data_IF_655923875165
#
_entry.id   IF_655923875165
#
_cell.length_a   1.000
_cell.length_b   1.000
_cell.length_c   1.000
_cell.angle_alpha   90.00
_cell.angle_beta   90.00
_cell.angle_gamma   90.00
#
_symmetry.space_group_name_H-M   'P 1'
#
loop_
_entity.id
_entity.type
_entity.pdbx_description
1 polymer ?
#
# COMPACT_ATOMS: atom_id res chain seq x y z
N UNK A 1 3.31 -7.66 30.26
CA UNK A 1 3.25 -7.52 28.50
C UNK A 1 2.48 -8.24 27.67
N UNK A 2 1.67 -8.01 27.69
CA UNK A 2 0.82 -9.00 26.58
C UNK A 2 1.29 -9.44 25.37
N UNK A 3 2.26 -8.55 24.40
CA UNK A 3 2.61 -8.93 22.91
C UNK A 3 3.58 -10.11 23.30
N UNK A 4 4.55 -10.22 24.33
CA UNK A 4 5.29 -11.09 24.99
C UNK A 4 5.02 -12.26 25.39
N UNK A 5 3.48 -11.87 25.35
CA UNK A 5 2.83 -13.77 26.24
C UNK A 5 2.65 -14.32 24.65
N UNK A 6 2.31 -13.47 24.00
CA UNK A 6 2.08 -14.12 22.28
C UNK A 6 2.89 -14.44 21.73
N UNK A 7 4.15 -14.09 21.83
CA UNK A 7 5.58 -14.35 21.23
C UNK A 7 5.84 -15.40 21.56
N UNK A 8 6.17 -15.67 22.87
CA UNK A 8 6.53 -16.73 23.80
C UNK A 8 6.43 -18.05 23.03
N UNK A 9 5.03 -18.84 22.49
CA UNK A 9 5.25 -20.04 22.16
C UNK A 9 5.65 -19.93 20.99
N UNK A 10 5.69 -19.43 19.63
CA UNK A 10 6.32 -19.03 18.55
C UNK A 10 7.88 -18.84 18.59
N UNK A 11 8.34 -18.28 19.88
CA UNK A 11 9.33 -17.90 19.76
C UNK A 11 10.19 -19.26 20.28
N UNK A 12 9.93 -19.94 21.56
CA UNK A 12 10.17 -21.55 21.09
C UNK A 12 10.28 -22.23 20.08
N UNK A 13 9.27 -21.98 19.54
CA UNK A 13 9.17 -23.22 18.46
C UNK A 13 10.17 -23.00 17.41
N UNK A 14 10.53 -21.65 17.14
CA UNK A 14 11.39 -21.26 16.36
C UNK A 14 13.16 -21.44 17.41
N UNK A 15 13.18 -21.39 18.23
CA UNK A 15 14.48 -21.92 18.80
C UNK A 15 14.68 -23.16 18.89
N UNK A 16 13.66 -24.29 18.77
CA UNK A 16 13.42 -25.48 18.58
C UNK A 16 14.08 -25.62 17.17
N UNK A 17 13.58 -25.10 16.13
CA UNK A 17 13.97 -25.52 14.78
C UNK A 17 14.90 -24.95 14.32
N UNK A 18 16.07 -24.14 14.72
CA UNK A 18 16.77 -22.91 14.69
C UNK A 18 17.95 -23.99 15.46
N UNK A 19 18.14 -24.56 16.46
CA UNK A 19 18.92 -25.44 17.74
C UNK A 19 20.42 -25.63 16.01
N UNK A 20 21.61 -25.37 16.87
CA UNK A 20 22.58 -25.47 16.19
C UNK A 20 22.51 -24.62 15.23
N UNK A 21 22.14 -23.87 14.63
CA UNK A 21 22.11 -23.32 13.55
C UNK A 21 22.19 -21.69 14.23
N UNK A 22 21.89 -20.97 14.87
CA UNK A 22 20.96 -19.68 15.46
C UNK A 22 20.54 -19.91 17.15
N UNK A 23 21.14 -19.45 17.83
CA UNK A 23 21.02 -19.17 19.64
C UNK A 23 19.99 -18.30 19.41
N UNK A 24 18.99 -18.89 20.26
CA UNK A 24 17.64 -17.69 20.66
C UNK A 24 18.12 -17.56 21.96
N UNK A 25 18.00 -16.63 22.91
CA UNK A 25 17.48 -16.15 24.08
C UNK A 25 17.05 -14.89 24.36
N UNK A 26 15.94 -15.14 26.18
CA UNK A 26 15.34 -14.26 26.47
C UNK A 26 15.88 -13.78 28.06
N UNK A 27 15.95 -12.24 27.80
CA UNK A 27 16.28 -11.52 29.16
C UNK A 27 15.08 -10.95 29.67
N UNK A 28 14.92 -11.40 31.14
CA UNK A 28 13.76 -10.57 31.53
C UNK A 28 14.23 -9.16 32.36
N UNK A 29 13.59 -8.48 31.50
CA UNK A 29 14.26 -6.88 31.92
C UNK A 29 13.91 -6.22 33.34
N UNK A 30 13.04 -7.00 33.79
CA UNK A 30 12.00 -6.65 35.19
C UNK A 30 12.82 -6.91 36.47
N UNK A 31 14.21 -8.25 35.83
CA UNK A 31 15.31 -8.34 36.92
C UNK A 31 16.45 -7.76 36.47
N UNK A 32 16.64 -7.56 35.33
CA UNK A 32 18.00 -7.11 34.42
C UNK A 32 17.65 -5.82 33.51
N UNK A 33 18.01 -5.13 35.01
CA UNK A 33 17.18 -4.10 34.32
C UNK A 33 18.79 -2.77 33.52
N UNK A 34 19.47 -3.19 34.05
CA UNK A 34 21.12 -2.67 33.87
C UNK A 34 21.55 -3.03 32.46
N UNK A 35 21.17 -4.47 31.76
CA UNK A 35 21.26 -4.81 30.71
C UNK A 35 20.47 -4.38 29.38
N UNK A 36 19.16 -4.27 29.61
CA UNK A 36 18.04 -3.54 29.30
C UNK A 36 18.46 -2.22 28.61
N UNK A 37 18.88 -1.73 30.16
CA UNK A 37 18.92 0.05 29.55
C UNK A 37 20.10 -0.07 28.81
N UNK A 38 21.47 -0.95 29.40
CA UNK A 38 22.63 -0.46 27.78
C UNK A 38 22.16 -0.81 26.52
N UNK A 39 20.81 -1.82 26.30
CA UNK A 39 20.97 -1.72 25.07
C UNK A 39 19.32 -1.30 24.63
N UNK A 40 19.53 0.06 24.94
CA UNK A 40 18.11 0.35 24.56
C UNK A 40 17.10 -0.08 24.92
N UNK A 41 16.24 -0.52 25.68
CA UNK A 41 15.17 -1.38 25.41
C UNK A 41 14.19 -0.92 25.79
N UNK A 42 13.31 -0.04 25.73
CA UNK A 42 12.44 0.85 25.68
C UNK A 42 11.00 0.40 25.47
N UNK A 43 10.70 -0.50 24.90
CA UNK A 43 9.69 -1.53 25.11
C UNK A 43 9.98 -2.78 24.82
N UNK A 44 7.92 -3.55 24.83
CA UNK A 44 8.08 -5.00 25.31
C UNK A 44 7.26 -5.86 23.95
N UNK A 45 7.59 -7.07 23.45
CA UNK A 45 9.31 -7.78 23.29
C UNK A 45 9.94 -6.46 22.74
N UNK A 46 11.76 -6.97 22.88
CA UNK A 46 12.52 -5.78 21.84
C UNK A 46 13.13 -7.15 21.55
N UNK A 47 13.60 -7.27 20.01
CA UNK A 47 13.93 -8.35 19.05
C UNK A 47 15.57 -7.80 19.13
N UNK A 48 16.16 -8.20 19.22
CA UNK A 48 17.78 -7.69 18.47
C UNK A 48 18.56 -8.93 18.30
N UNK A 49 19.42 -9.08 17.47
CA UNK A 49 20.63 -9.63 17.08
C UNK A 49 21.62 -9.18 16.85
N UNK A 50 22.37 -10.65 17.52
CA UNK A 50 23.60 -9.84 17.77
C UNK A 50 24.48 -11.02 17.27
N UNK A 51 25.55 -10.48 16.64
CA UNK A 51 26.84 -11.21 15.71
C UNK A 51 28.39 -11.06 16.00
N UNK A 52 28.64 -12.35 16.71
CA UNK A 52 30.30 -12.50 16.98
C UNK A 52 30.26 -11.27 18.56
N UNK A 53 28.99 -11.91 19.35
CA UNK A 53 29.23 -11.10 20.48
C UNK A 53 28.60 -9.82 20.96
N UNK A 54 28.79 -8.68 19.61
CA UNK A 54 28.25 -7.18 19.19
C UNK A 54 26.59 -7.07 18.85
N UNK A 55 26.58 -5.86 19.62
CA UNK A 55 24.90 -5.76 18.89
C UNK A 55 24.58 -5.27 17.12
N UNK A 56 24.28 -6.04 16.40
CA UNK A 56 24.32 -6.10 14.63
C UNK A 56 23.34 -5.07 14.20
N UNK A 57 21.91 -5.78 15.01
CA UNK A 57 20.46 -5.00 13.78
C UNK A 57 19.74 -5.00 15.06
N UNK A 58 18.70 -4.53 14.96
CA UNK A 58 17.00 -4.91 15.25
C UNK A 58 16.20 -6.37 14.41
N UNK A 59 15.48 -7.23 15.13
CA UNK A 59 14.79 -7.67 14.31
C UNK A 59 13.64 -6.98 14.44
N UNK A 60 13.51 -6.85 12.62
CA UNK A 60 12.36 -6.25 11.63
C UNK A 60 11.57 -7.19 11.34
N UNK A 61 11.79 -8.59 11.03
CA UNK A 61 10.74 -9.73 10.36
C UNK A 61 9.43 -9.31 11.39
N UNK A 62 8.23 -10.08 10.77
CA UNK A 62 6.99 -10.40 11.35
C UNK A 62 7.63 -11.06 13.20
N UNK A 63 6.58 -10.61 14.00
CA UNK A 63 6.44 -11.50 15.68
C UNK A 63 5.27 -13.05 15.43
N UNK A 64 5.66 -13.37 14.42
CA UNK A 64 5.03 -15.06 14.72
C UNK A 64 5.56 -15.95 13.99
N UNK A 65 5.47 -16.77 12.99
CA UNK A 65 6.15 -18.07 12.31
C UNK A 65 7.41 -17.56 11.51
N UNK A 66 7.50 -16.28 11.45
CA UNK A 66 8.62 -16.02 10.64
C UNK A 66 10.08 -15.89 11.08
N UNK A 67 9.97 -15.81 12.48
CA UNK A 67 11.31 -15.80 13.15
C UNK A 67 12.40 -16.98 12.53
N UNK A 68 11.83 -18.25 12.87
CA UNK A 68 12.71 -19.17 11.88
C UNK A 68 13.46 -19.05 10.17
N UNK A 69 12.56 -18.65 9.73
CA UNK A 69 12.52 -18.00 8.12
C UNK A 69 13.92 -16.95 8.47
N UNK A 70 13.27 -15.69 8.93
CA UNK A 70 14.01 -14.91 8.95
C UNK A 70 15.93 -14.74 9.39
N UNK A 71 15.69 -15.85 10.78
CA UNK A 71 16.77 -16.01 11.29
C UNK A 71 18.09 -17.23 10.30
N UNK A 72 17.01 -18.17 9.33
CA UNK A 72 17.36 -18.87 8.60
C UNK A 72 17.96 -18.37 7.69
N UNK A 73 17.41 -17.54 6.91
CA UNK A 73 18.15 -16.36 5.83
C UNK A 73 19.18 -15.74 6.49
N UNK A 74 19.55 -14.83 7.72
CA UNK A 74 20.98 -14.57 8.84
C UNK A 74 21.68 -15.17 9.14
N UNK A 75 21.54 -16.78 8.58
CA UNK A 75 22.82 -17.61 9.04
C UNK A 75 23.30 -18.33 7.87
N UNK A 76 22.22 -18.90 7.07
CA UNK A 76 22.72 -19.40 6.01
C UNK A 76 23.99 -18.72 5.20
N UNK A 77 24.72 -18.78 4.20
CA UNK A 77 26.00 -18.87 3.84
C UNK A 77 25.82 -17.27 2.63
N UNK A 78 26.15 -16.62 2.83
CA UNK A 78 25.99 -15.39 1.37
C UNK A 78 25.08 -15.62 0.75
N UNK A 79 25.99 -16.94 -0.17
CA UNK A 79 25.35 -17.77 -1.51
C UNK A 79 25.27 -19.13 -1.34
N UNK A 80 24.08 -19.86 -1.34
CA UNK A 80 23.71 -21.12 -1.38
C UNK A 80 24.63 -21.85 -2.43
N UNK A 81 25.64 -22.85 -2.19
CA UNK A 81 26.40 -23.94 -2.98
C UNK A 81 25.54 -24.93 -3.22
N UNK A 82 24.60 -24.86 -4.84
CA UNK A 82 23.84 -25.91 -5.25
C UNK A 82 24.77 -27.11 -5.81
N UNK A 83 24.20 -28.29 -5.71
CA UNK A 83 25.43 -29.59 -6.64
C UNK A 83 24.71 -30.19 -7.68
N UNK A 84 23.06 -29.89 -7.92
CA UNK A 84 22.21 -30.69 -8.72
C UNK A 84 21.49 -30.01 -9.38
N UNK A 85 20.74 -30.26 -10.38
CA UNK A 85 19.64 -30.03 -10.71
C UNK A 85 18.64 -29.61 -10.01
N UNK A 86 18.16 -30.48 -9.15
CA UNK A 86 17.20 -30.71 -8.02
C UNK A 86 17.79 -29.74 -7.00
N UNK A 87 18.46 -29.28 -6.50
CA UNK A 87 19.18 -28.28 -5.43
C UNK A 87 18.77 -27.33 -5.93
N UNK A 88 19.08 -26.91 -7.26
CA UNK A 88 18.48 -25.62 -8.36
C UNK A 88 17.13 -25.40 -8.05
N UNK A 89 16.29 -26.43 -8.36
CA UNK A 89 14.72 -26.04 -9.07
C UNK A 89 13.76 -26.37 -7.43
N UNK A 90 14.64 -26.60 -6.46
CA UNK A 90 14.27 -26.72 -5.25
C UNK A 90 14.56 -25.02 -4.90
N UNK A 91 15.65 -24.10 -5.11
CA UNK A 91 16.34 -23.18 -4.39
C UNK A 91 15.36 -21.98 -5.37
N UNK A 92 15.25 -22.39 -7.07
CA UNK A 92 14.22 -21.29 -7.47
C UNK A 92 12.90 -21.30 -7.60
N UNK A 93 12.29 -22.52 -6.65
CA UNK A 93 10.73 -22.51 -6.72
C UNK A 93 10.19 -21.76 -5.38
N UNK A 94 10.44 -20.57 -5.09
CA UNK A 94 10.63 -19.60 -4.01
C UNK A 94 9.25 -18.36 -4.14
N UNK A 95 8.57 -17.81 -3.70
CA UNK A 95 8.10 -17.12 -3.38
C UNK A 95 9.02 -15.25 -3.71
N UNK A 96 10.12 -15.88 -3.49
CA UNK A 96 11.20 -14.27 -4.04
C UNK A 96 11.87 -14.68 -5.35
N UNK A 97 12.68 -13.76 -5.63
CA UNK A 97 12.96 -13.56 -6.83
C UNK A 97 14.85 -14.26 -6.26
N UNK A 98 14.66 -15.18 -7.21
CA UNK A 98 16.33 -16.02 -7.01
C UNK A 98 17.74 -15.41 -8.04
N UNK A 99 18.64 -15.33 -7.36
CA UNK A 99 19.96 -14.83 -8.19
C UNK A 99 20.93 -16.18 -7.78
N UNK A 100 20.99 -16.41 -9.58
CA UNK A 100 22.19 -17.28 -9.41
C UNK A 100 23.35 -17.33 -10.15
N UNK A 101 24.35 -17.19 -9.59
CA UNK A 101 25.55 -17.30 -10.30
C UNK A 101 26.38 -19.00 -11.37
N UNK A 102 26.47 -19.47 -12.29
CA UNK A 102 26.89 -20.34 -12.48
C UNK A 102 28.76 -20.07 -12.87
N UNK A 103 29.62 -20.22 -12.18
CA UNK A 103 30.87 -19.83 -11.82
C UNK A 103 31.53 -20.11 -13.21
N UNK A 104 30.98 -21.20 -13.43
CA UNK A 104 32.51 -22.41 -13.56
C UNK A 104 33.61 -22.68 -12.75
N UNK A 105 34.64 -22.81 -13.52
CA UNK A 105 36.05 -22.84 -12.54
C UNK A 105 36.73 -21.47 -12.35
N UNK A 106 35.78 -20.54 -12.38
CA UNK A 106 36.63 -19.05 -12.34
C UNK A 106 36.39 -18.52 -11.13
N UNK A 107 37.30 -18.80 -9.82
CA UNK A 107 37.55 -17.98 -8.67
C UNK A 107 36.71 -16.68 -8.67
N UNK A 108 37.68 -15.82 -9.12
CA UNK A 108 37.86 -14.53 -9.13
C UNK A 108 36.21 -13.89 -9.53
N UNK A 109 35.18 -14.73 -10.28
CA UNK A 109 34.12 -14.46 -10.28
C UNK A 109 32.85 -14.48 -9.72
N UNK A 110 33.49 -16.15 -8.69
CA UNK A 110 32.61 -16.51 -7.89
C UNK A 110 33.16 -15.57 -6.50
N UNK A 111 33.79 -15.10 -6.36
CA UNK A 111 34.34 -14.46 -5.13
C UNK A 111 34.03 -13.05 -5.44
N UNK A 112 33.63 -12.50 -6.33
CA UNK A 112 33.01 -11.34 -6.79
C UNK A 112 31.57 -11.64 -6.61
N UNK A 113 31.05 -12.00 -6.86
CA UNK A 113 29.56 -12.80 -6.46
C UNK A 113 29.12 -12.70 -4.84
N UNK A 114 30.46 -13.38 -4.41
CA UNK A 114 29.82 -14.01 -3.05
C UNK A 114 30.03 -12.71 -2.50
N UNK A 115 31.39 -11.93 -2.54
CA UNK A 115 31.12 -10.08 -2.15
C UNK A 115 29.41 -9.71 -2.13
N UNK A 116 29.30 -9.95 -3.14
CA UNK A 116 27.59 -8.83 -4.13
C UNK A 116 26.63 -9.75 -2.53
N UNK A 117 26.60 -11.10 -2.52
CA UNK A 117 26.16 -11.53 -2.01
C UNK A 117 25.96 -11.17 -0.52
N UNK A 118 27.04 -11.33 -0.10
CA UNK A 118 27.16 -10.81 1.39
C UNK A 118 26.90 -9.63 1.89
N UNK A 119 26.70 -8.76 0.94
CA UNK A 119 25.90 -6.65 0.64
C UNK A 119 24.34 -7.57 0.82
N UNK A 120 24.36 -8.00 -0.11
CA UNK A 120 22.76 -8.03 -0.53
C UNK A 120 21.74 -8.91 -0.44
N UNK A 121 22.22 -9.93 0.66
CA UNK A 121 21.55 -11.24 1.04
C UNK A 121 20.17 -10.66 2.03
N UNK A 122 20.44 -9.78 2.13
CA UNK A 122 19.21 -9.33 3.29
C UNK A 122 18.08 -8.88 2.18
N UNK A 123 18.27 -8.25 1.33
CA UNK A 123 17.26 -8.34 0.41
C UNK A 123 17.03 -9.38 -0.88
N UNK A 124 17.69 -9.97 -0.93
CA UNK A 124 17.80 -10.98 -2.49
C UNK A 124 18.21 -12.36 -2.09
N UNK A 125 17.95 -13.67 -2.38
CA UNK A 125 18.30 -14.78 -2.30
C UNK A 125 19.56 -15.14 -3.05
N UNK A 126 20.82 -15.63 -2.55
CA UNK A 126 21.90 -15.86 -3.71
C UNK A 126 21.72 -17.41 -3.48
N UNK A 127 22.80 -18.08 -4.77
CA UNK A 127 22.86 -19.04 -5.01
C UNK A 127 24.25 -19.31 -6.12
N UNK A 128 24.82 -20.12 -5.29
CA UNK A 128 25.68 -20.22 -7.02
C UNK A 128 26.05 -22.35 -6.86
N UNK A 129 26.63 -22.58 -8.66
CA UNK A 129 26.87 -23.58 -9.20
C UNK A 129 27.86 -23.71 -9.83
N UNK A 130 28.67 -24.67 -9.55
CA UNK A 130 30.18 -24.71 -10.34
C UNK A 130 30.01 -25.49 -11.76
N UNK A 131 29.00 -24.85 -12.49
CA UNK A 131 28.69 -24.96 -13.60
C UNK A 131 29.55 -23.85 -15.13
N UNK A 132 29.10 -24.08 -16.13
CA UNK A 132 28.95 -22.82 -17.15
C UNK A 132 28.24 -21.39 -16.88
N UNK A 133 29.63 -20.99 -17.42
CA UNK A 133 29.27 -19.38 -16.98
C UNK A 133 28.30 -18.33 -17.06
N UNK A 134 27.60 -18.21 -16.05
CA UNK A 134 26.48 -17.27 -16.57
C UNK A 134 26.05 -16.68 -14.85
N UNK A 135 25.38 -15.26 -15.00
CA UNK A 135 24.61 -14.71 -14.27
C UNK A 135 23.35 -14.88 -14.20
N UNK A 136 22.16 -15.64 -13.57
CA UNK A 136 20.63 -15.52 -13.97
C UNK A 136 20.16 -15.08 -13.10
N UNK A 137 19.20 -14.69 -13.45
CA UNK A 137 17.96 -13.72 -12.54
C UNK A 137 16.28 -14.64 -12.83
N UNK A 138 16.09 -15.20 -11.66
CA UNK A 138 14.85 -16.21 -12.13
C UNK A 138 13.73 -15.88 -11.17
N UNK A 139 12.97 -15.30 -11.80
CA UNK A 139 11.61 -14.54 -11.11
C UNK A 139 10.63 -15.67 -10.33
N UNK A 140 9.67 -15.38 -9.60
CA UNK A 140 9.01 -16.38 -8.86
C UNK A 140 8.17 -16.86 -9.96
N UNK A 141 8.22 -18.73 -9.74
CA UNK A 141 7.23 -19.20 -10.52
C UNK A 141 5.84 -18.76 -11.17
N UNK A 142 5.22 -18.13 -9.68
CA UNK A 142 4.00 -17.94 -9.39
C UNK A 142 3.69 -16.80 -10.36
N UNK A 143 4.22 -16.20 -10.44
CA UNK A 143 4.19 -14.93 -11.30
C UNK A 143 4.84 -15.34 -13.20
N UNK A 144 4.95 -16.52 -13.32
CA UNK A 144 5.55 -16.78 -14.75
C UNK A 144 4.45 -16.39 -15.80
N UNK A 145 4.34 -15.56 -16.97
CA UNK A 145 3.66 -15.34 -17.51
C UNK A 145 3.96 -14.72 -19.16
N UNK A 146 3.39 -14.80 -20.49
CA UNK A 146 3.42 -14.49 -21.60
C UNK A 146 3.90 -12.92 -21.98
N UNK A 147 4.05 -11.96 -20.94
CA UNK A 147 4.57 -10.94 -21.60
C UNK A 147 5.73 -10.43 -21.03
N UNK A 148 6.64 -11.02 -20.37
CA UNK A 148 8.28 -11.15 -19.85
C UNK A 148 8.73 -12.68 -19.35
N UNK A 149 10.23 -13.09 -20.28
CA UNK A 149 10.73 -13.51 -19.33
C UNK A 149 10.72 -14.27 -18.16
N UNK A 150 10.72 -15.34 -17.71
CA UNK A 150 10.57 -15.99 -16.27
C UNK A 150 12.33 -16.10 -15.92
N UNK A 151 13.13 -15.97 -17.10
CA UNK A 151 15.00 -16.11 -16.20
C UNK A 151 15.12 -15.13 -17.27
N UNK A 152 15.78 -13.95 -16.61
CA UNK A 152 16.80 -12.99 -17.06
C UNK A 152 18.63 -13.17 -17.19
N UNK A 153 19.10 -12.55 -18.03
CA UNK A 153 20.75 -13.01 -18.03
C UNK A 153 21.06 -11.83 -17.74
N UNK A 154 22.11 -11.74 -16.60
CA UNK A 154 22.92 -10.88 -16.67
C UNK A 154 24.46 -10.56 -18.06
N UNK A 155 24.27 -9.90 -18.73
CA UNK A 155 25.60 -9.64 -19.70
C UNK A 155 26.19 -8.20 -19.28
N UNK A 156 25.88 -7.79 -18.49
CA UNK A 156 27.11 -6.83 -17.59
C UNK A 156 28.27 -7.63 -17.45
N UNK A 157 29.09 -6.65 -16.87
CA UNK A 157 30.83 -7.07 -16.23
C UNK A 157 30.31 -6.99 -14.59
N UNK A 158 30.61 -8.29 -14.14
CA UNK A 158 30.30 -8.68 -12.78
C UNK A 158 30.87 -7.67 -11.44
N UNK A 159 30.38 -6.82 -11.39
CA UNK A 159 30.52 -5.88 -9.63
C UNK A 159 29.27 -5.97 -8.60
N UNK A 160 29.44 -5.55 -7.70
CA UNK A 160 29.02 -5.13 -6.62
C UNK A 160 27.54 -4.18 -7.29
N UNK A 161 28.01 -3.54 -8.03
CA UNK A 161 27.23 -2.10 -8.79
C UNK A 161 26.55 -2.41 -9.93
N UNK A 162 26.91 -3.33 -10.39
CA UNK A 162 26.14 -4.26 -11.82
C UNK A 162 25.37 -4.58 -11.90
N UNK A 163 25.55 -5.70 -10.60
CA UNK A 163 24.66 -7.03 -10.00
C UNK A 163 23.71 -6.30 -9.42
N UNK A 164 23.92 -5.42 -7.89
CA UNK A 164 23.01 -4.40 -7.69
C UNK A 164 21.84 -3.80 -8.64
N UNK A 165 22.72 -2.82 -9.89
CA UNK A 165 21.81 -2.37 -10.73
C UNK A 165 20.91 -3.32 -11.46
N UNK A 166 21.28 -4.67 -11.96
CA UNK A 166 20.66 -5.40 -12.78
C UNK A 166 19.53 -6.27 -11.83
N UNK A 167 19.45 -6.31 -10.52
CA UNK A 167 18.06 -7.31 -9.66
C UNK A 167 17.57 -6.07 -9.76
N UNK A 168 17.76 -4.94 -9.35
CA UNK A 168 16.87 -3.86 -9.35
C UNK A 168 15.83 -2.91 -10.48
N UNK A 169 16.51 -3.58 -11.86
CA UNK A 169 15.86 -3.06 -13.54
C UNK A 169 14.65 -4.20 -13.85
N UNK A 170 14.83 -5.64 -12.71
CA UNK A 170 14.06 -6.46 -13.27
C UNK A 170 13.62 -7.33 -12.28
N UNK A 171 12.65 -6.41 -11.49
CA UNK A 171 11.56 -7.22 -10.55
C UNK A 171 10.57 -7.59 -11.44
N UNK A 172 10.45 -7.20 -12.47
CA UNK A 172 8.96 -7.77 -13.43
C UNK A 172 8.31 -6.70 -13.98
N UNK A 173 7.36 -6.67 -14.82
CA UNK A 173 6.38 -5.53 -15.01
C UNK A 173 5.38 -5.19 -14.05
N UNK A 174 4.98 -6.50 -13.45
CA UNK A 174 4.11 -6.74 -11.88
C UNK A 174 4.46 -7.31 -11.15
N UNK A 175 5.32 -6.98 -10.58
CA UNK A 175 5.62 -7.61 -9.15
C UNK A 175 4.66 -7.39 -7.62
N UNK A 176 4.78 -8.75 -7.20
CA UNK A 176 3.64 -8.61 -5.93
C UNK A 176 4.88 -7.28 -4.56
N UNK A 177 4.39 -6.41 -4.71
CA UNK A 177 4.77 -5.72 -3.23
C UNK A 177 4.32 -6.66 -2.03
N UNK A 178 5.09 -6.53 -1.34
CA UNK A 178 5.52 -6.74 0.34
C UNK A 178 6.08 -5.67 0.82
N UNK A 179 6.04 -5.49 2.66
CA UNK A 179 6.57 -4.35 3.30
C UNK A 179 8.19 -4.59 3.19
N UNK A 180 8.64 -5.35 2.88
CA UNK A 180 10.09 -5.60 2.66
C UNK A 180 10.66 -5.34 1.69
N UNK A 181 10.45 -4.82 0.41
CA UNK A 181 10.57 -4.62 -1.17
C UNK A 181 9.82 -2.84 -1.32
N UNK A 182 8.43 -2.87 -0.90
CA UNK A 182 7.97 -1.59 -0.91
C UNK A 182 8.59 -0.46 -1.52
N UNK A 183 9.43 0.26 0.04
CA UNK A 183 10.46 0.86 -0.38
C UNK A 183 11.39 1.38 -1.58
N UNK A 184 11.51 -0.28 -2.09
CA UNK A 184 12.59 -0.02 -3.50
C UNK A 184 11.30 -0.29 -4.77
N UNK A 185 10.16 -0.38 -4.44
CA UNK A 185 9.44 0.12 -6.16
C UNK A 185 8.92 1.71 -6.19
N UNK A 186 8.57 2.20 -4.72
CA UNK A 186 8.56 3.53 -4.62
C UNK A 186 9.56 4.49 -5.04
N UNK A 187 10.66 4.49 -5.37
CA UNK A 187 11.41 4.59 -5.90
C UNK A 187 10.88 5.42 -7.58
N UNK A 188 10.40 5.19 -8.18
CA UNK A 188 9.59 5.70 -9.38
C UNK A 188 8.14 5.38 -9.24
N UNK A 189 7.72 6.17 -10.34
CA UNK A 189 6.37 6.37 -10.22
C UNK A 189 5.83 4.56 -10.26
N UNK A 190 4.71 4.49 -9.51
CA UNK A 190 3.95 3.22 -8.99
C UNK A 190 2.56 3.05 -9.09
N UNK A 191 2.31 2.33 -9.83
CA UNK A 191 0.74 1.92 -9.65
C UNK A 191 0.54 0.88 -8.75
N UNK A 192 -0.34 0.64 -8.37
CA UNK A 192 -0.60 -0.94 -7.34
C UNK A 192 -1.74 -1.52 -7.16
N UNK A 193 -2.50 -2.67 -7.47
CA UNK A 193 -3.56 -2.83 -7.44
C UNK A 193 -3.76 -3.80 -5.92
N UNK A 194 -3.90 -2.99 -4.85
CA UNK A 194 -4.29 -3.93 -3.63
C UNK A 194 -5.68 -4.36 -3.34
N UNK A 195 -5.89 -5.55 -3.22
CA UNK A 195 -6.54 -6.27 -3.24
C UNK A 195 -6.49 -7.93 -2.43
N UNK A 196 -7.69 -8.97 -2.18
CA UNK A 196 -7.44 -10.10 -1.12
C UNK A 196 -6.21 -11.18 -2.01
N UNK A 197 -4.80 -10.47 -1.65
CA UNK A 197 -3.45 -11.50 -2.41
C UNK A 197 -3.06 -12.59 -1.56
N UNK A 198 -4.14 -14.02 -1.94
CA UNK A 198 -2.78 -14.88 -1.01
C UNK A 198 -3.10 -16.15 -1.77
N UNK A 199 -1.61 -16.17 -2.00
CA UNK A 199 -1.55 -16.86 -3.02
C UNK A 199 -1.14 -18.45 -2.14
N UNK A 200 -1.52 -18.85 -0.94
CA UNK A 200 -1.64 -20.41 -0.43
C UNK A 200 -3.24 -20.44 0.00
N UNK A 201 -3.83 -19.30 0.78
CA UNK A 201 -5.36 -19.72 1.13
C UNK A 201 -6.31 -19.10 0.12
N UNK A 202 -6.12 -18.15 -0.95
CA UNK A 202 -7.11 -17.91 -1.65
C UNK A 202 -6.35 -17.58 -3.07
N UNK A 203 -5.92 -19.06 -3.17
CA UNK A 203 -5.07 -18.83 -5.04
C UNK A 203 -6.52 -18.37 -6.38
N UNK A 204 -7.96 -18.51 -6.54
CA UNK A 204 -8.53 -17.97 -7.15
C UNK A 204 -8.58 -15.93 -6.73
N UNK A 205 -9.01 -15.82 -5.60
CA UNK A 205 -8.63 -14.16 -5.51
C UNK A 205 -7.25 -13.73 -6.20
N UNK A 206 -6.17 -14.54 -6.14
CA UNK A 206 -5.05 -13.91 -6.69
C UNK A 206 -4.90 -13.63 -7.99
N UNK A 207 -5.92 -13.90 -8.98
CA UNK A 207 -5.85 -13.93 -10.57
C UNK A 207 -6.28 -12.72 -10.89
N UNK A 208 -7.16 -11.72 -10.02
CA UNK A 208 -6.94 -10.13 -11.03
C UNK A 208 -5.45 -9.48 -11.08
N UNK A 209 -4.30 -10.03 -10.69
CA UNK A 209 -2.91 -10.07 -10.81
C UNK A 209 -2.57 -10.00 -12.73
N UNK A 210 -3.33 -11.55 -13.41
CA UNK A 210 -3.58 -11.36 -14.88
C UNK A 210 -4.01 -10.44 -15.57
N UNK A 211 -5.05 -10.07 -14.89
CA UNK A 211 -5.87 -8.54 -15.48
C UNK A 211 -5.75 -7.35 -15.00
N UNK A 212 -4.01 -7.14 -14.45
CA UNK A 212 -3.64 -5.85 -14.21
C UNK A 212 -2.19 -5.86 -15.11
N UNK A 213 -1.82 -7.35 -15.18
CA UNK A 213 -0.55 -7.88 -15.88
C UNK A 213 -1.00 -7.01 -17.79
N UNK A 214 -2.29 -7.93 -18.07
CA UNK A 214 -2.79 -7.70 -19.20
C UNK A 214 -2.32 -6.11 -20.05
N UNK A 215 -2.94 -5.45 -18.84
CA UNK A 215 -3.00 -3.78 -19.10
C UNK A 215 -1.56 -3.18 -19.06
N UNK A 216 -0.96 -3.65 -17.89
CA UNK A 216 0.20 -2.75 -17.90
C UNK A 216 1.56 -3.32 -18.90
N UNK A 217 1.35 -4.35 -19.41
CA UNK A 217 1.82 -4.79 -20.89
C UNK A 217 1.82 -3.84 -22.12
N UNK A 218 0.78 -3.07 -22.50
CA UNK A 218 0.25 -1.98 -23.13
C UNK A 218 1.09 -0.89 -22.51
N UNK A 219 1.42 -0.34 -21.85
CA UNK A 219 2.34 0.58 -21.19
C UNK A 219 3.25 0.54 -20.78
N UNK A 220 3.95 -0.92 -21.33
CA UNK A 220 5.84 -1.55 -20.52
C UNK A 220 6.64 -0.11 -20.97
N UNK A 221 7.57 0.72 -20.65
CA UNK A 221 8.45 1.90 -20.71
C UNK A 221 7.92 3.16 -21.13
N UNK A 222 6.59 3.69 -20.45
CA UNK A 222 6.05 4.73 -20.57
C UNK A 222 6.74 5.40 -18.54
N UNK A 223 7.35 4.62 -17.76
CA UNK A 223 7.76 5.82 -16.55
C UNK A 223 7.02 4.87 -15.75
N UNK A 224 6.05 4.03 -15.81
CA UNK A 224 5.11 4.08 -14.92
C UNK A 224 5.45 2.49 -14.36
N UNK A 225 5.94 1.69 -13.37
CA UNK A 225 6.12 0.85 -12.43
C UNK A 225 4.74 0.22 -12.08
N UNK A 226 4.41 -1.18 -12.67
CA UNK A 226 2.60 -1.89 -11.88
C UNK A 226 3.08 -2.89 -10.68
N UNK A 227 2.48 -2.72 -9.68
CA UNK A 227 2.35 -4.34 -8.67
C UNK A 227 0.94 -4.44 -8.27
N UNK A 228 1.11 -5.33 -7.52
CA UNK A 228 -0.09 -6.01 -7.03
C UNK A 228 0.28 -6.78 -5.11
N UNK A 229 -0.94 -5.85 -4.24
CA UNK A 229 -0.33 -6.42 -2.88
C UNK A 229 -1.80 -6.73 -2.23
N UNK A 230 -1.48 -7.02 -1.23
CA UNK A 230 -2.20 -8.08 0.01
C UNK A 230 -2.88 -6.51 0.07
N UNK A 231 -3.98 -6.20 0.67
CA UNK A 231 -4.92 -5.52 0.77
C UNK A 231 -4.98 -5.57 2.50
N UNK A 232 -4.93 -6.37 3.01
CA UNK A 232 -4.91 -6.45 4.41
C UNK A 232 -3.29 -5.86 5.25
N UNK A 233 -2.44 -5.93 4.47
CA UNK A 233 -0.99 -6.17 4.78
C UNK A 233 -0.56 -4.64 5.00
N UNK A 234 -1.23 -3.86 3.94
CA UNK A 234 -0.87 -2.34 3.63
C UNK A 234 -2.49 -1.69 4.23
N UNK A 235 -3.59 -2.14 4.94
CA UNK A 235 -4.44 -1.41 5.79
C UNK A 235 -4.22 0.03 6.02
N UNK A 236 -3.41 0.03 6.96
CA UNK A 236 -3.46 1.20 7.91
C UNK A 236 -2.36 2.57 6.87
N UNK A 237 -1.47 2.04 6.21
CA UNK A 237 -1.00 3.32 4.92
C UNK A 237 -2.05 3.33 3.93
N UNK A 238 -3.31 2.61 3.67
CA UNK A 238 -4.45 2.79 3.17
C UNK A 238 -5.71 3.60 3.65
N UNK A 239 -5.50 3.33 4.89
CA UNK A 239 -6.33 4.36 5.77
C UNK A 239 -5.99 5.77 5.88
N UNK A 240 -4.46 5.64 6.10
CA UNK A 240 -3.82 6.83 6.55
C UNK A 240 -3.87 7.74 5.04
N UNK A 241 -3.26 7.30 4.17
CA UNK A 241 -2.97 7.99 2.46
C UNK A 241 -3.80 8.21 2.08
N UNK A 242 -5.13 7.18 1.95
CA UNK A 242 -6.30 7.51 0.99
C UNK A 242 -7.41 7.76 1.47
N UNK A 243 -7.82 7.37 2.87
CA UNK A 243 -8.63 7.10 3.72
C UNK A 243 -9.90 5.86 3.49
N UNK A 244 -9.02 5.13 3.06
CA UNK A 244 -10.13 3.83 2.90
C UNK A 244 -10.05 3.09 4.28
N UNK A 245 -11.31 2.98 4.65
CA UNK A 245 -11.34 2.22 6.08
C UNK A 245 -11.35 0.70 5.48
N UNK A 246 -11.93 -0.24 6.50
CA UNK A 246 -12.17 -1.70 6.59
C UNK A 246 -13.42 -1.68 5.84
N UNK A 247 -14.39 -0.72 6.20
CA UNK A 247 -15.96 -0.85 5.45
C UNK A 247 -16.04 -0.47 3.50
N UNK A 248 -14.86 0.63 3.20
CA UNK A 248 -14.92 0.63 1.76
C UNK A 248 -13.99 -0.56 1.37
N UNK A 249 -14.22 -1.59 1.31
CA UNK A 249 -13.71 -2.62 0.88
C UNK A 249 -14.32 -3.97 -0.08
N UNK A 250 -14.62 -3.78 -0.96
CA UNK A 250 -15.63 -4.58 -1.68
C UNK A 250 -14.22 -5.69 -2.36
N UNK A 251 -14.49 -6.87 -2.56
CA UNK A 251 -13.50 -7.90 -2.99
C UNK A 251 -12.85 -7.58 -4.00
N UNK A 252 -13.31 -6.34 -4.88
CA UNK A 252 -12.46 -5.82 -6.33
C UNK A 252 -11.43 -5.22 -5.75
N UNK A 253 -10.34 -5.32 -6.83
CA UNK A 253 -9.06 -4.39 -6.52
C UNK A 253 -9.22 -3.16 -6.47
N UNK A 254 -8.53 -2.45 -5.35
CA UNK A 254 -8.55 -0.97 -5.14
C UNK A 254 -6.79 -0.36 -6.22
N UNK A 255 -7.19 0.50 -6.70
CA UNK A 255 -6.05 1.02 -7.63
C UNK A 255 -5.64 2.04 -7.39
N UNK A 256 -4.37 2.43 -6.91
CA UNK A 256 -3.49 3.67 -6.64
C UNK A 256 -2.66 3.82 -7.76
N UNK A 257 -2.03 4.95 -7.50
CA UNK A 257 -0.62 5.44 -8.36
C UNK A 257 -0.39 6.65 -7.52
N UNK A 258 1.09 6.05 -7.00
CA UNK A 258 2.40 7.23 -5.76
C UNK A 258 3.15 7.42 -6.71
N UNK A 259 3.54 8.76 -7.06
CA UNK A 259 4.23 9.03 -7.55
C UNK A 259 5.74 9.43 -6.92
N UNK A 260 7.17 9.24 -7.40
CA UNK A 260 8.27 9.77 -7.13
C UNK A 260 8.56 10.98 -5.84
N UNK A 261 7.36 11.51 -6.49
CA UNK A 261 7.20 13.05 -5.46
C UNK A 261 6.37 13.01 -4.54
N UNK A 262 5.50 12.18 -4.66
CA UNK A 262 4.56 11.79 -3.37
C UNK A 262 3.46 12.38 -3.62
N UNK A 263 3.44 12.46 -5.08
CA UNK A 263 1.89 12.64 -5.70
C UNK A 263 1.03 11.12 -5.58
N UNK A 264 -0.12 11.50 -5.28
CA UNK A 264 -1.08 10.45 -5.02
C UNK A 264 -2.64 10.13 -5.79
N UNK A 265 -3.11 9.29 -6.57
CA UNK A 265 -3.90 9.46 -7.50
C UNK A 265 -4.80 7.68 -7.34
N UNK A 266 -6.30 8.11 -7.07
CA UNK A 266 -6.84 6.61 -6.75
C UNK A 266 -7.64 6.50 -7.92
N UNK A 267 -8.51 5.21 -8.27
CA UNK A 267 -9.17 4.89 -9.55
C UNK A 267 -10.03 4.95 -9.39
N UNK A 268 -11.16 5.73 -9.44
CA UNK A 268 -12.67 6.49 -9.04
C UNK A 268 -13.81 4.92 -9.65
N UNK A 269 -13.46 4.77 -10.88
CA UNK A 269 -14.03 3.20 -11.39
C UNK A 269 -14.19 2.12 -10.88
N UNK A 270 -15.06 1.01 -10.64
CA UNK A 270 -14.67 -0.18 -9.92
C UNK A 270 -13.67 -0.66 -10.84
N UNK A 271 -13.15 -1.62 -10.39
CA UNK A 271 -12.17 -2.64 -11.01
C UNK A 271 -13.04 -3.49 -11.66
N UNK A 272 -13.00 -3.76 -13.31
CA UNK A 272 -13.21 -4.49 -14.24
C UNK A 272 -12.80 -5.75 -14.95
N UNK A 273 -12.74 -7.00 -14.49
CA UNK A 273 -12.10 -7.99 -15.27
C UNK A 273 -11.66 -7.74 -16.49
N UNK A 274 -12.38 -7.50 -17.24
CA UNK A 274 -12.09 -7.18 -18.77
C UNK A 274 -10.59 -5.93 -18.98
N UNK A 275 -10.37 -5.53 -18.10
CA UNK A 275 -9.26 -4.23 -17.68
C UNK A 275 -9.87 -2.58 -18.43
N UNK A 276 -10.70 -2.31 -18.74
CA UNK A 276 -11.71 -1.63 -19.30
C UNK A 276 -11.49 -0.25 -18.56
N UNK A 277 -11.58 -0.77 -17.20
CA UNK A 277 -11.68 0.75 -16.03
C UNK A 277 -9.85 1.06 -15.71
N UNK A 278 -9.20 0.07 -15.64
CA UNK A 278 -8.17 0.11 -15.15
C UNK A 278 -7.49 1.13 -16.60
N UNK A 279 -7.58 0.73 -17.97
CA UNK A 279 -7.06 1.33 -19.12
C UNK A 279 -7.68 2.61 -18.86
N UNK A 280 -9.02 3.25 -18.70
CA UNK A 280 -9.64 4.39 -18.74
C UNK A 280 -8.76 5.00 -17.96
N UNK A 281 -8.21 4.77 -16.31
CA UNK A 281 -7.34 5.48 -15.56
C UNK A 281 -5.71 5.57 -15.72
N UNK A 282 -5.44 5.02 -16.54
CA UNK A 282 -3.96 5.20 -16.91
C UNK A 282 -3.95 6.22 -18.53
N UNK A 283 -5.03 5.84 -19.12
CA UNK A 283 -5.46 7.19 -20.36
C UNK A 283 -5.15 8.15 -19.78
N UNK A 284 -6.34 8.61 -18.84
CA UNK A 284 -6.17 9.93 -18.17
C UNK A 284 -5.10 10.08 -17.17
N UNK A 285 -4.83 8.99 -16.35
CA UNK A 285 -2.83 9.66 -15.99
C UNK A 285 -2.21 10.42 -16.89
N UNK A 286 -1.43 9.34 -17.76
CA UNK A 286 -0.86 9.91 -18.76
C UNK A 286 -1.04 11.03 -19.78
N UNK A 287 -2.34 11.03 -19.98
CA UNK A 287 -2.76 12.61 -20.28
C UNK A 287 -2.86 13.53 -19.24
N UNK A 288 -2.47 13.49 -18.20
CA UNK A 288 -2.95 14.16 -16.89
C UNK A 288 -3.82 15.10 -16.71
N UNK A 289 -5.72 13.89 -17.36
CA UNK A 289 -6.52 14.67 -16.92
C UNK A 289 -7.03 14.07 -15.52
N UNK A 290 -6.05 13.34 -14.37
CA UNK A 290 -6.74 13.08 -13.36
C UNK A 290 -6.38 14.16 -12.61
N UNK A 291 -6.95 14.44 -11.40
CA UNK A 291 -6.70 15.26 -9.86
C UNK A 291 -6.05 13.78 -9.24
N UNK A 292 -4.80 14.98 -8.51
CA UNK A 292 -4.93 14.46 -7.50
C UNK A 292 -5.58 14.19 -6.55
N UNK A 293 -5.27 12.81 -5.40
CA UNK A 293 -5.77 12.92 -4.32
C UNK A 293 -5.17 13.45 -3.31
N UNK A 294 -5.77 14.26 -2.40
CA UNK A 294 -5.53 15.04 -1.55
C UNK A 294 -6.21 14.18 -0.25
N UNK A 295 -5.91 14.08 0.75
CA UNK A 295 -6.62 13.93 2.08
C UNK A 295 -7.47 15.24 2.39
N UNK A 296 -8.25 15.06 2.20
CA UNK A 296 -9.06 16.62 2.74
C UNK A 296 -10.18 16.23 4.32
N UNK A 297 -10.53 16.88 4.88
CA UNK A 297 -11.59 16.43 5.87
C UNK A 297 -13.18 16.55 5.05
N UNK A 298 -13.43 15.07 4.65
CA UNK A 298 -15.21 14.95 4.45
C UNK A 298 -15.81 16.04 4.52
N UNK A 299 -16.28 16.81 5.46
CA UNK A 299 -16.88 18.46 5.76
C UNK A 299 -16.17 18.96 5.57
N UNK A 300 -16.19 19.80 4.52
CA UNK A 300 -15.44 21.40 4.43
C UNK A 300 -15.53 22.34 5.59
N UNK A 301 -14.63 23.10 6.23
CA UNK A 301 -15.07 23.93 6.92
C UNK A 301 -14.84 25.23 6.37
N UNK A 302 -16.02 25.62 6.43
CA UNK A 302 -15.83 27.52 5.75
C UNK A 302 -15.83 28.21 6.93
N UNK A 303 -15.43 29.49 6.35
CA UNK A 303 -15.34 30.50 7.25
C UNK A 303 -15.91 31.55 6.37
N UNK A 304 -16.21 32.45 6.75
CA UNK A 304 -17.04 33.76 5.91
C UNK A 304 -16.28 34.23 5.02
N UNK A 305 -14.68 34.88 5.08
CA UNK A 305 -13.68 34.77 4.31
C UNK A 305 -13.28 33.73 3.13
N UNK A 306 -14.09 32.25 3.70
CA UNK A 306 -13.84 31.40 1.81
C UNK A 306 -15.41 30.68 1.19
N UNK A 307 -16.01 31.60 2.20
CA UNK A 307 -17.63 31.36 1.94
C UNK A 307 -17.89 31.09 0.41
N UNK A 308 -17.30 32.17 -0.20
CA UNK A 308 -17.76 32.59 -1.81
C UNK A 308 -16.91 31.42 -2.80
N UNK A 309 -15.77 31.61 -2.63
CA UNK A 309 -14.85 30.42 -2.90
C UNK A 309 -15.16 28.90 -2.99
N UNK A 310 -16.09 28.55 -1.69
CA UNK A 310 -16.33 27.17 -1.54
C UNK A 310 -17.57 27.22 -1.95
N UNK A 311 -18.89 27.75 -1.33
CA UNK A 311 -20.87 27.93 -1.05
C UNK A 311 -20.82 27.91 -2.62
N UNK A 312 -19.76 29.18 -3.51
CA UNK A 312 -20.72 29.88 -4.50
C UNK A 312 -20.02 29.39 -5.47
N UNK A 313 -18.73 28.31 -5.61
CA UNK A 313 -18.21 27.90 -6.68
C UNK A 313 -19.11 27.86 -7.62
N UNK A 314 -19.77 28.10 -9.10
CA UNK A 314 -20.39 28.01 -10.07
C UNK A 314 -20.17 26.73 -10.87
N UNK A 315 -19.25 25.72 -10.31
CA UNK A 315 -18.87 24.43 -10.62
C UNK A 315 -19.41 23.22 -9.96
N UNK A 316 -19.74 23.43 -8.68
CA UNK A 316 -20.34 22.82 -7.69
C UNK A 316 -21.90 23.01 -7.21
N UNK A 317 -22.17 21.86 -7.05
CA UNK A 317 -23.59 21.81 -5.69
C UNK A 317 -22.71 21.64 -4.37
N UNK A 318 -23.17 22.58 -3.13
CA UNK A 318 -22.90 22.65 -2.43
C UNK A 318 -23.86 22.14 -1.05
N UNK A 319 -23.52 21.64 -0.44
CA UNK A 319 -24.74 20.87 0.66
C UNK A 319 -23.37 22.26 2.07
N UNK A 320 -24.68 23.04 2.55
CA UNK A 320 -23.48 23.97 3.67
C UNK A 320 -24.34 23.53 4.85
N UNK A 321 -23.83 23.42 6.33
CA UNK A 321 -24.65 22.77 7.45
C UNK A 321 -23.93 24.47 8.14
N UNK A 322 -25.12 25.39 8.54
CA UNK A 322 -24.25 26.15 9.46
C UNK A 322 -24.91 25.72 10.40
N UNK A 323 -24.30 26.11 11.59
CA UNK A 323 -24.14 25.56 13.20
C UNK A 323 -23.42 26.39 13.91
N UNK A 324 -23.63 26.11 15.55
CA UNK A 324 -23.55 26.57 16.39
C UNK A 324 -22.81 25.33 17.66
N UNK A 325 -21.54 25.42 18.07
CA UNK A 325 -21.12 24.65 18.85
C UNK A 325 -21.92 23.85 20.11
N UNK A 326 -22.62 25.45 20.61
CA UNK A 326 -23.37 25.08 22.15
C UNK A 326 -24.12 24.56 21.20
N UNK A 327 -25.09 24.14 20.19
CA UNK A 327 -26.22 23.74 20.29
C UNK A 327 -26.64 22.21 19.93
N UNK A 328 -27.04 21.51 21.07
CA UNK A 328 -27.43 19.74 20.97
C UNK A 328 -27.47 19.46 19.96
N UNK A 329 -28.88 20.01 18.99
CA UNK A 329 -28.76 19.43 17.71
C UNK A 329 -27.66 19.43 16.80
N UNK A 330 -26.99 20.33 16.32
CA UNK A 330 -25.87 20.22 15.34
C UNK A 330 -24.95 18.93 16.42
N UNK A 331 -24.90 18.84 17.44
CA UNK A 331 -23.91 17.99 18.14
C UNK A 331 -24.73 16.26 17.78
N UNK A 332 -25.46 16.52 17.72
CA UNK A 332 -26.36 14.92 17.08
C UNK A 332 -26.51 14.33 15.81
N UNK A 333 -26.46 15.77 15.20
CA UNK A 333 -26.51 15.97 13.65
C UNK A 333 -24.96 15.70 12.92
N UNK A 334 -23.42 16.08 13.49
CA UNK A 334 -22.41 15.80 13.29
C UNK A 334 -22.27 14.55 13.02
N UNK A 335 -22.36 13.39 13.33
CA UNK A 335 -22.11 11.97 13.25
C UNK A 335 -22.59 11.94 11.69
N UNK A 336 -23.83 11.99 11.23
CA UNK A 336 -24.43 11.82 10.71
C UNK A 336 -24.36 12.73 8.96
N UNK A 337 -23.76 14.05 9.34
CA UNK A 337 -23.56 14.74 8.29
C UNK A 337 -22.33 14.56 7.70
N UNK A 338 -21.32 13.77 8.88
CA UNK A 338 -19.64 13.43 8.52
C UNK A 338 -20.29 11.79 7.42
N UNK A 339 -21.12 11.23 8.43
CA UNK A 339 -21.05 9.80 7.10
C UNK A 339 -21.90 10.02 5.63
N UNK A 340 -22.47 11.09 5.91
CA UNK A 340 -22.81 11.87 4.48
C UNK A 340 -21.83 12.16 3.72
N UNK A 341 -20.64 13.20 4.19
CA UNK A 341 -19.89 13.63 3.55
C UNK A 341 -18.91 12.50 3.10
N UNK A 342 -18.22 11.36 3.69
CA UNK A 342 -17.72 10.18 3.81
C UNK A 342 -18.43 9.43 2.12
N UNK A 343 -19.83 9.35 2.19
CA UNK A 343 -20.80 8.53 1.26
C UNK A 343 -19.87 9.51 0.04
N UNK A 344 -20.50 10.72 -0.23
CA UNK A 344 -20.02 11.76 -0.90
C UNK A 344 -18.85 12.26 -1.33
N UNK A 345 -17.72 11.79 -0.86
CA UNK A 345 -16.63 12.41 -0.94
C UNK A 345 -15.47 11.99 -2.31
N UNK A 346 -16.19 10.49 -3.40
CA UNK A 346 -15.71 10.43 -4.32
C UNK A 346 -16.55 11.10 -5.16
N UNK A 347 -17.31 12.11 -5.31
CA UNK A 347 -17.96 12.91 -5.48
C UNK A 347 -17.47 14.16 -6.20
N UNK A 348 -16.65 14.22 -7.80
CA UNK A 348 -16.22 15.33 -8.32
C UNK A 348 -16.94 16.49 -8.14
N UNK A 349 -18.33 16.84 -7.88
CA UNK A 349 -19.24 17.67 -8.33
C UNK A 349 -20.18 18.20 -7.15
N UNK A 350 -19.95 17.39 -6.37
CA UNK A 350 -20.58 17.86 -4.31
C UNK A 350 -19.50 18.40 -3.41
N UNK A 351 -20.00 19.18 -3.04
CA UNK A 351 -19.31 19.69 -2.01
C UNK A 351 -20.38 19.83 -0.73
N UNK A 352 -19.74 18.81 0.45
CA UNK A 352 -20.44 19.05 1.64
C UNK A 352 -19.90 19.74 2.65
N UNK A 353 -20.24 21.02 3.34
CA UNK A 353 -19.39 22.05 4.09
C UNK A 353 -20.21 22.05 4.88
N UNK A 354 -19.17 22.58 6.58
CA UNK A 354 -20.01 23.54 7.43
C UNK A 354 -19.09 24.78 8.22
N UNK A 355 -19.83 25.46 8.45
CA UNK A 355 -19.63 26.99 8.86
C UNK A 355 -20.76 26.97 10.39
N UNK A 356 -19.43 27.30 11.57
CA UNK A 356 -20.00 27.94 12.36
C UNK A 356 -20.32 29.55 12.58
N UNK A 357 -21.76 29.18 12.20
CA UNK A 357 -22.51 30.55 12.09
C UNK A 357 -22.58 31.81 13.15
N UNK A 358 -21.76 30.91 14.87
CA UNK A 358 -21.94 31.90 15.83
C UNK A 358 -20.59 32.99 15.56
N UNK A 359 -19.11 32.49 15.03
CA UNK A 359 -17.92 33.16 15.09
C UNK A 359 -18.21 33.73 13.41
N UNK A 360 -19.06 33.62 13.16
CA UNK A 360 -18.67 34.22 11.39
C UNK A 360 -19.88 34.89 10.87
N UNK A 361 -19.75 36.41 10.38
CA UNK A 361 -21.00 36.46 9.55
C UNK A 361 -21.54 35.85 8.47
N UNK A 362 -22.99 35.40 8.66
CA UNK A 362 -23.36 34.92 7.55
C UNK A 362 -24.07 35.87 6.45
N UNK A 363 -23.46 35.18 5.04
CA UNK A 363 -23.77 36.02 3.65
C UNK A 363 -25.11 36.33 3.81
N UNK A 364 -25.64 37.00 3.16
CA UNK A 364 -26.69 37.62 2.81
C UNK A 364 -27.48 36.45 1.83
N UNK A 365 -29.05 36.43 2.04
CA UNK A 365 -29.80 35.03 1.61
C UNK A 365 -29.52 34.12 2.32
N UNK A 366 -29.49 33.46 3.23
CA UNK A 366 -29.15 32.65 4.23
C UNK A 366 -29.82 32.90 5.53
N UNK A 367 -30.51 32.45 5.96
CA UNK A 367 -31.96 32.78 7.09
C UNK A 367 -31.24 31.67 8.20
N UNK A 368 -30.96 31.75 9.41
CA UNK A 368 -30.05 30.64 10.11
C UNK A 368 -30.66 30.31 11.35
N UNK A 369 -31.24 29.33 11.49
CA UNK A 369 -31.51 28.87 13.07
C UNK A 369 -30.79 27.65 13.20
N UNK A 370 -30.07 26.80 14.41
CA UNK A 370 -29.08 26.20 14.70
C UNK A 370 -29.71 24.92 14.57
N UNK A 371 -29.12 23.72 13.83
CA UNK A 371 -28.87 23.85 12.78
C UNK A 371 -29.21 24.11 11.44
N UNK A 372 -28.93 24.70 10.82
CA UNK A 372 -29.90 25.24 9.25
C UNK A 372 -29.19 24.47 8.40
N UNK A 373 -29.43 23.64 7.21
CA UNK A 373 -28.52 23.39 5.60
C UNK A 373 -29.07 23.79 4.75
N UNK A 374 -28.28 23.97 4.07
CA UNK A 374 -28.84 24.75 2.82
C UNK A 374 -27.77 23.80 1.52
N UNK A 375 -28.74 23.65 0.95
CA UNK A 375 -28.10 23.29 -0.75
C UNK A 375 -28.06 23.89 -1.79
N UNK A 376 -27.20 24.71 -2.36
CA UNK A 376 -26.86 25.61 -3.00
C UNK A 376 -25.92 25.24 -5.07
N UNK A 377 -26.95 24.62 -5.44
CA UNK A 377 -27.14 23.79 -6.73
C UNK A 377 -25.98 24.56 -7.87
N UNK A 378 -25.43 24.10 -9.01
CA UNK A 378 -24.98 24.83 -9.92
C UNK A 378 -25.95 25.83 -10.14
N UNK A 379 -25.47 26.68 -10.66
CA UNK A 379 -26.52 27.87 -11.79
C UNK A 379 -27.62 28.49 -10.76
N UNK A 380 -27.81 27.98 -9.28
CA UNK A 380 -28.81 28.50 -8.36
C UNK A 380 -28.31 29.29 -7.19
N UNK A 381 -27.33 29.59 -7.19
CA UNK A 381 -26.53 30.34 -5.86
C UNK A 381 -27.32 31.10 -4.96
N UNK A 382 -28.30 32.30 -6.02
CA UNK A 382 -28.81 32.94 -5.41
C UNK A 382 -30.45 32.73 -4.86
N UNK A 383 -30.76 31.50 -5.00
CA UNK A 383 -31.75 30.36 -3.91
C UNK A 383 -31.38 29.27 -3.75
N UNK A 384 -30.63 29.83 -2.46
CA UNK A 384 -30.44 28.08 -2.34
C UNK A 384 -31.22 27.13 -1.38
N UNK A 385 -32.39 26.35 -1.84
CA UNK A 385 -32.89 25.74 -1.33
C UNK A 385 -33.17 24.75 -0.47
N UNK A 386 -34.21 24.21 0.03
CA UNK A 386 -35.02 23.60 0.99
C UNK A 386 -34.08 23.23 2.43
N UNK A 387 -34.66 23.94 3.28
CA UNK A 387 -34.55 24.58 5.18
C UNK A 387 -34.64 23.24 6.09
N UNK A 388 -34.96 21.89 5.80
CA UNK A 388 -34.84 20.93 6.73
C UNK A 388 -34.89 19.21 5.85
N UNK A 389 -33.20 18.68 6.08
CA UNK A 389 -33.21 17.52 5.36
C UNK A 389 -33.68 16.43 6.02
N UNK A 390 -34.46 15.64 6.44
CA UNK A 390 -34.65 14.50 7.32
C UNK A 390 -33.71 12.86 6.26
N UNK A 391 -33.52 12.91 5.08
CA UNK A 391 -33.13 12.13 4.28
C UNK A 391 -32.23 12.82 3.08
N UNK A 392 -30.80 13.05 3.72
CA UNK A 392 -29.96 13.99 2.79
C UNK A 392 -29.99 12.90 1.14
N UNK A 393 -29.52 12.12 1.30
CA UNK A 393 -29.31 11.02 -0.11
C UNK A 393 -30.36 11.52 -0.86
N UNK A 394 -31.62 10.92 -0.25
CA UNK A 394 -32.08 10.74 -1.40
C UNK A 394 -32.95 12.10 -2.24
N UNK A 395 -32.34 13.43 -1.09
CA UNK A 395 -32.58 15.22 -1.43
C UNK A 395 -31.68 15.05 -2.65
N UNK A 396 -30.15 14.96 -2.58
CA UNK A 396 -29.60 14.90 -3.16
C UNK A 396 -29.47 14.17 -4.43
N UNK A 397 -29.72 13.14 -4.50
CA UNK A 397 -30.62 12.58 -6.11
C UNK A 397 -31.63 13.19 -6.93
N UNK A 398 -32.09 13.71 -6.31
CA UNK A 398 -33.58 14.57 -6.93
C UNK A 398 -33.20 15.71 -7.45
N UNK A 399 -32.12 16.49 -6.77
CA UNK A 399 -31.82 18.17 -6.59
C UNK A 399 -30.27 18.18 -7.73
N UNK A 400 -29.35 17.42 -7.25
CA UNK A 400 -28.17 17.43 -7.85
C UNK A 400 -27.97 17.86 -9.26
N UNK A 401 -27.07 18.60 -9.58
CA UNK A 401 -26.78 18.97 -11.36
C UNK A 401 -26.09 17.82 -11.81
N UNK A 402 -25.92 17.09 -11.50
CA UNK A 402 -25.22 15.80 -11.87
C UNK A 402 -25.59 14.75 -11.17
N UNK A 403 -25.67 13.01 -11.68
CA UNK A 403 -25.91 11.53 -11.09
C UNK A 403 -24.79 11.81 -9.87
N UNK A 404 -25.12 11.50 -9.09
CA UNK A 404 -24.48 11.20 -7.75
C UNK A 404 -23.47 9.99 -8.02
N UNK A 405 -21.85 9.76 -7.35
CA UNK A 405 -20.79 9.02 -7.74
C UNK A 405 -21.49 8.53 -6.29
N UNK A 406 -21.81 7.78 -5.97
CA UNK A 406 -21.54 6.52 -4.50
C UNK A 406 -20.63 6.02 -4.84
N UNK A 407 -20.28 5.00 -3.33
CA UNK A 407 -19.48 4.12 -3.07
C UNK A 407 -20.03 3.02 -2.99
N UNK A 408 -20.11 1.61 -4.40
CA UNK A 408 -20.68 1.03 -4.79
C UNK A 408 -22.37 0.13 -2.97
N UNK A 409 -23.09 1.07 -2.89
CA UNK A 409 -24.16 0.90 -2.68
C UNK A 409 -25.56 0.05 -4.08
N UNK A 410 -25.55 -1.22 -4.03
CA UNK A 410 -26.63 -1.92 -4.60
C UNK A 410 -27.91 -1.27 -4.48
N UNK A 411 -28.56 -0.79 -6.01
CA UNK A 411 -29.43 -0.45 -6.23
C UNK A 411 -30.28 -2.02 -6.32
N UNK A 412 -30.84 -2.60 -5.39
CA UNK A 412 -32.17 -3.53 -5.27
C UNK A 412 -33.33 -2.85 -5.96
N UNK A 413 -33.63 -3.79 -7.23
CA UNK A 413 -34.89 -3.12 -8.55
C UNK A 413 -35.84 -3.82 -7.68
#
# INVERSE_FOLDING_TARGET
CGHCKKLAPEFEKAAGRLKGIVQLAKVDCTANSETCGRFGVTGYPTLKIFRSGKDSAPYDGPRSAGIYNYMTKQTGPDSLHLKSKEDLQNFVNNYDASIVVFSGTDAPRLDEFLKAAGLLREQFRFAHITELQSVLLFRPPRLANAFEDSVVVFTDYLTISSLRRFIRDNYGLCPHMTMENRDRLRVRDLLTAYYDLDYHHNVRGSNYWRNVMKVASKYSGRGLIFSVANKRDFQAELEDDYGLGTADGGELPFVTIRTKLGHKYTMREEFRRDGQSLERFLEDYFAGRLKRYIRSEPVQVVVAESFDDIVNDPNKDVLIQFYSPSCPHCKKLEPVYRELAETLYSDPNVVVAKMNAVNNDVPLGYDVQFPTIYFAPVGKKDDPGARELKDFLKFLKQEASHNLVLPGFKEEL
#
